data_IF_392904726280
#
_entry.id   IF_392904726280
#
_cell.length_a   1.000
_cell.length_b   1.000
_cell.length_c   1.000
_cell.angle_alpha   90.00
_cell.angle_beta   90.00
_cell.angle_gamma   90.00
#
_symmetry.space_group_name_H-M   'P 1'
#
loop_
_entity.id
_entity.type
_entity.pdbx_description
1 polymer ?
#
# COMPACT_ATOMS: atom_id res chain seq x y z
N UNK A 1 7.95 -21.76 -3.11
CA UNK A 1 8.18 -20.02 -2.31
C UNK A 1 9.17 -19.47 -2.80
N UNK A 2 10.67 -20.27 -3.16
CA UNK A 2 11.88 -19.30 -3.35
C UNK A 2 11.52 -18.49 -4.81
N UNK A 3 10.77 -19.28 -5.50
CA UNK A 3 10.70 -18.27 -7.09
C UNK A 3 9.69 -16.87 -6.72
N UNK A 4 9.10 -16.84 -5.81
CA UNK A 4 8.13 -15.56 -5.15
C UNK A 4 9.24 -15.08 -4.50
N UNK A 5 9.88 -15.57 -3.59
CA UNK A 5 10.74 -14.63 -2.46
C UNK A 5 12.06 -14.00 -3.81
N UNK A 6 12.65 -14.91 -4.60
CA UNK A 6 13.53 -14.42 -5.17
C UNK A 6 12.63 -13.45 -6.28
N UNK A 7 11.53 -13.23 -6.53
CA UNK A 7 10.50 -12.30 -7.77
C UNK A 7 10.50 -10.75 -6.51
N UNK A 8 10.25 -10.73 -5.53
CA UNK A 8 10.02 -9.76 -4.46
C UNK A 8 11.46 -9.25 -4.00
N UNK A 9 12.40 -9.89 -4.01
CA UNK A 9 13.76 -9.31 -3.54
C UNK A 9 14.69 -8.77 -5.27
N UNK A 10 14.25 -8.80 -6.21
CA UNK A 10 14.17 -8.96 -7.57
C UNK A 10 13.74 -7.76 -7.89
N UNK A 11 12.40 -7.20 -7.07
CA UNK A 11 11.57 -6.36 -7.02
C UNK A 11 12.09 -4.95 -6.21
N UNK A 12 12.42 -5.08 -5.37
CA UNK A 12 13.05 -4.65 -4.16
C UNK A 12 14.41 -4.06 -4.54
N UNK A 13 14.93 -4.66 -5.28
CA UNK A 13 16.28 -4.33 -5.88
C UNK A 13 16.51 -3.32 -7.33
N UNK A 14 15.09 -3.45 -7.49
CA UNK A 14 15.35 -2.49 -9.41
C UNK A 14 14.42 -1.33 -8.65
N UNK A 15 13.22 -1.67 -7.77
CA UNK A 15 12.27 -0.70 -8.03
C UNK A 15 12.53 0.22 -6.45
N UNK A 16 12.70 -0.17 -5.53
CA UNK A 16 12.51 0.54 -4.42
C UNK A 16 13.91 1.81 -4.43
N UNK A 17 13.11 2.55 -3.85
CA UNK A 17 14.06 3.69 -3.78
C UNK A 17 14.70 3.83 -2.20
N UNK A 18 15.93 4.80 -2.38
CA UNK A 18 16.16 4.98 -1.04
C UNK A 18 15.24 5.58 0.21
N UNK A 19 13.91 6.69 -0.66
CA UNK A 19 13.23 6.97 0.68
C UNK A 19 12.06 5.78 1.08
N UNK A 20 12.24 4.55 0.90
CA UNK A 20 11.66 3.37 1.08
C UNK A 20 10.27 3.23 -0.24
N UNK A 21 9.63 4.21 -0.65
CA UNK A 21 8.81 4.00 -2.08
C UNK A 21 9.36 3.78 -3.36
N UNK A 22 8.62 2.77 -3.85
CA UNK A 22 8.82 2.31 -5.19
C UNK A 22 8.36 3.25 -6.86
N UNK A 23 8.88 3.14 -7.36
CA UNK A 23 8.61 3.65 -8.83
C UNK A 23 7.76 2.67 -9.25
N UNK A 24 6.74 3.16 -9.88
CA UNK A 24 5.61 2.30 -10.57
C UNK A 24 6.57 1.75 -11.70
N UNK A 25 7.22 2.24 -12.72
CA UNK A 25 8.56 1.01 -13.71
C UNK A 25 9.34 2.49 -13.32
N UNK A 26 11.04 1.53 -14.13
CA UNK A 26 12.20 2.71 -14.19
C UNK A 26 11.49 3.47 -15.39
N UNK A 27 10.90 3.00 -16.18
CA UNK A 27 10.62 4.62 -17.01
C UNK A 27 9.51 5.33 -16.68
N UNK A 28 9.04 5.24 -15.57
CA UNK A 28 7.89 6.08 -14.99
C UNK A 28 8.13 5.95 -13.59
N UNK A 29 9.29 7.02 -13.33
CA UNK A 29 9.87 7.32 -11.71
C UNK A 29 8.64 8.15 -11.25
N UNK A 30 7.30 7.94 -10.39
CA UNK A 30 6.45 8.43 -10.08
C UNK A 30 5.81 7.20 -8.90
N UNK A 31 5.91 7.56 -7.69
CA UNK A 31 5.52 7.13 -6.51
C UNK A 31 4.13 7.07 -6.42
N UNK A 32 3.30 6.07 -7.13
CA UNK A 32 2.03 6.16 -7.79
C UNK A 32 1.40 5.04 -6.43
N UNK A 33 0.56 6.01 -6.03
CA UNK A 33 -0.24 5.10 -4.66
C UNK A 33 -0.48 3.78 -5.08
N UNK A 34 -1.48 3.39 -5.45
CA UNK A 34 -1.89 1.77 -5.82
C UNK A 34 -0.82 1.15 -6.40
N UNK A 35 -0.07 1.28 -6.97
CA UNK A 35 1.09 1.00 -7.56
C UNK A 35 2.28 0.62 -6.48
N UNK A 36 2.02 0.63 -5.35
CA UNK A 36 2.96 0.67 -4.30
C UNK A 36 1.83 0.07 -3.52
N UNK A 37 1.00 0.27 -3.60
CA UNK A 37 -0.36 -0.71 -2.36
C UNK A 37 -0.01 -2.38 -3.06
N UNK A 38 0.27 -2.37 -4.61
CA UNK A 38 0.62 -4.07 -4.74
C UNK A 38 2.18 -4.51 -4.12
N UNK A 39 2.70 -3.51 -4.16
CA UNK A 39 3.73 -3.95 -3.73
C UNK A 39 3.51 -4.28 -2.02
N UNK A 40 3.22 -3.18 -1.64
CA UNK A 40 3.10 -3.56 0.39
C UNK A 40 2.40 -4.57 0.37
N UNK A 41 1.11 -4.81 -0.28
CA UNK A 41 0.32 -5.92 0.00
C UNK A 41 0.70 -7.40 -0.37
N UNK A 42 2.22 -7.26 -1.54
CA UNK A 42 3.07 -8.55 -2.23
C UNK A 42 3.41 -8.89 -0.93
N UNK A 43 4.51 -7.76 0.28
CA UNK A 43 5.49 -8.27 0.80
C UNK A 43 4.88 -8.73 1.82
N UNK A 44 3.93 -8.07 2.39
CA UNK A 44 2.64 -8.29 3.45
C UNK A 44 2.31 -10.05 3.27
N UNK A 45 2.06 -10.32 2.30
CA UNK A 45 1.31 -11.30 2.34
C UNK A 45 2.57 -12.48 2.12
N UNK A 46 3.68 -12.57 1.45
CA UNK A 46 4.64 -13.32 1.24
C UNK A 46 5.43 -13.21 2.65
N UNK A 47 5.77 -12.37 3.56
CA UNK A 47 6.46 -12.27 4.81
C UNK A 47 4.97 -12.64 6.33
N UNK A 48 3.93 -13.14 5.84
CA UNK A 48 3.49 -14.06 6.53
C UNK A 48 3.78 -15.64 6.13
N UNK A 49 4.22 -15.89 4.95
CA UNK A 49 4.06 -17.35 4.27
C UNK A 49 5.10 -17.45 4.47
N UNK A 50 6.22 -16.99 4.71
CA UNK A 50 7.67 -17.12 4.23
C UNK A 50 8.34 -17.63 5.87
N UNK A 51 9.18 -19.27 5.81
CA UNK A 51 9.51 -19.44 6.53
C UNK A 51 10.83 -18.63 7.26
N UNK A 52 10.93 -18.41 8.65
CA UNK A 52 11.63 -17.58 9.69
C UNK A 52 13.38 -17.67 8.82
N UNK A 53 13.50 -19.16 8.73
CA UNK A 53 15.06 -19.41 8.37
C UNK A 53 15.33 -19.37 6.89
N UNK A 54 14.35 -18.60 5.93
CA UNK A 54 14.64 -18.27 4.38
C UNK A 54 15.46 -17.23 4.16
N UNK A 55 16.47 -17.68 3.11
CA UNK A 55 17.67 -16.98 3.15
C UNK A 55 17.45 -15.56 2.66
N UNK A 56 16.49 -15.10 2.06
CA UNK A 56 15.94 -14.10 1.59
C UNK A 56 15.09 -13.09 2.44
N UNK A 57 14.58 -13.62 3.15
CA UNK A 57 13.00 -12.99 4.59
C UNK A 57 13.97 -11.58 4.78
N UNK A 58 15.26 -11.65 5.46
CA UNK A 58 15.71 -10.60 6.24
C UNK A 58 15.98 -9.73 5.32
N UNK A 59 15.98 -9.51 3.80
CA UNK A 59 16.36 -8.83 2.88
C UNK A 59 14.55 -7.91 2.18
N UNK A 60 13.67 -9.26 2.28
CA UNK A 60 12.25 -8.73 2.60
C UNK A 60 11.41 -7.83 3.13
N UNK A 61 11.80 -8.53 4.51
CA UNK A 61 11.27 -7.78 5.57
C UNK A 61 12.10 -6.51 5.85
N UNK A 62 13.62 -6.08 5.71
CA UNK A 62 13.71 -4.66 5.12
C UNK A 62 13.55 -3.69 4.52
N UNK A 63 13.00 -4.75 3.97
CA UNK A 63 12.39 -3.51 2.28
C UNK A 63 10.90 -3.28 2.84
N UNK A 64 10.37 -4.12 3.23
CA UNK A 64 8.90 -3.96 3.89
C UNK A 64 8.64 -2.44 4.93
N UNK A 65 9.92 -2.63 6.28
CA UNK A 65 10.17 -1.71 7.38
C UNK A 65 10.31 -0.16 6.40
N UNK A 66 11.42 -0.61 5.48
CA UNK A 66 11.45 0.82 4.66
C UNK A 66 10.27 1.38 4.59
N UNK A 67 9.46 0.91 3.31
CA UNK A 67 8.47 1.01 2.53
C UNK A 67 7.41 1.88 3.80
N UNK A 68 7.02 0.72 4.98
CA UNK A 68 5.84 1.15 5.72
C UNK A 68 6.57 2.55 6.56
N UNK A 69 7.26 2.60 7.35
CA UNK A 69 8.51 3.97 7.63
C UNK A 69 7.78 5.24 6.81
N UNK A 70 8.22 5.26 5.52
CA UNK A 70 7.59 6.05 4.20
C UNK A 70 6.65 6.20 4.38
N UNK A 71 5.45 5.59 4.39
CA UNK A 71 3.94 5.50 4.67
C UNK A 71 3.68 6.11 5.13
N UNK A 72 4.42 5.61 6.78
CA UNK A 72 3.55 6.42 7.51
C UNK A 72 3.99 8.12 7.46
N UNK A 73 5.17 8.24 7.58
CA UNK A 73 5.21 9.85 7.10
C UNK A 73 4.33 10.32 6.20
N UNK A 74 4.14 9.88 5.10
CA UNK A 74 3.20 10.45 4.00
C UNK A 74 1.41 10.36 4.27
N UNK A 75 1.33 9.55 4.73
CA UNK A 75 -0.21 9.78 5.33
C UNK A 75 -1.04 11.21 5.80
N UNK A 76 -2.09 10.93 5.24
CA UNK A 76 -2.89 12.50 5.23
C UNK A 76 -3.30 12.46 6.38
N UNK A 77 -3.58 14.46 6.80
CA UNK A 77 -4.18 14.79 7.69
C UNK A 77 -5.70 13.52 8.05
N UNK A 78 -6.32 13.84 6.94
CA UNK A 78 -7.54 12.53 6.97
C UNK A 78 -7.80 11.23 7.39
N UNK A 79 -6.12 11.09 7.03
CA UNK A 79 -5.96 8.90 7.30
C UNK A 79 -5.71 8.63 6.24
N UNK A 80 -6.11 8.78 5.00
CA UNK A 80 -5.50 8.15 3.40
C UNK A 80 -4.75 8.94 2.84
N UNK A 81 -4.17 8.30 2.18
CA UNK A 81 -2.92 8.01 1.25
C UNK A 81 -3.19 8.58 0.08
N UNK A 82 -2.69 9.54 -0.51
CA UNK A 82 -2.56 9.77 -2.13
C UNK A 82 -2.07 9.25 -3.12
N UNK A 83 -2.74 9.43 -4.51
CA UNK A 83 -2.86 8.95 -5.36
C UNK A 83 -1.25 8.64 -5.87
N UNK A 84 -0.08 10.26 -5.87
CA UNK A 84 1.13 10.64 -5.32
C UNK A 84 1.34 10.76 -4.32
N UNK A 85 1.98 9.56 -3.64
CA UNK A 85 1.79 9.61 -2.40
C UNK A 85 2.77 10.52 -1.52
N UNK A 86 4.33 11.49 -2.24
CA UNK A 86 4.84 12.32 -2.16
C UNK A 86 4.53 13.50 -2.72
N UNK A 87 3.64 13.29 -3.29
CA UNK A 87 3.09 15.10 -4.11
C UNK A 87 1.90 15.61 -3.11
N UNK A 88 2.37 16.75 -2.12
CA UNK A 88 0.99 16.70 -1.11
C UNK A 88 -0.08 17.32 -1.73
N UNK A 89 -0.24 17.95 -3.09
CA UNK A 89 -1.35 18.34 -3.97
C UNK A 89 -2.27 17.39 -4.52
N UNK A 90 -1.20 16.38 -4.74
CA UNK A 90 -2.44 14.94 -4.83
C UNK A 90 -3.65 14.59 -4.24
N UNK A 91 -4.68 13.76 -4.84
CA UNK A 91 -5.98 14.31 -4.64
C UNK A 91 -5.54 12.70 -3.23
N UNK A 92 -6.56 12.40 -2.37
CA UNK A 92 -6.34 10.91 -1.25
C UNK A 92 -7.31 9.93 -1.76
N UNK A 93 -6.70 9.16 -2.29
CA UNK A 93 -7.25 7.31 -3.06
C UNK A 93 -7.49 6.26 -2.22
N UNK A 94 -8.48 5.97 -2.39
CA UNK A 94 -9.04 4.55 -1.70
C UNK A 94 -8.91 3.12 -1.80
N UNK A 95 -8.12 3.03 -3.03
CA UNK A 95 -7.67 1.48 -3.19
C UNK A 95 -5.90 1.34 -2.11
N UNK A 96 -5.35 2.44 -2.61
CA UNK A 96 -4.31 2.42 -2.09
C UNK A 96 -3.98 2.82 -0.43
N UNK A 97 -5.07 3.26 0.22
CA UNK A 97 -5.50 3.55 1.26
C UNK A 97 -5.60 2.46 1.91
N UNK A 98 -6.65 1.30 1.35
CA UNK A 98 -6.99 0.25 1.87
C UNK A 98 -5.59 -0.84 1.76
N UNK A 99 -5.10 -1.00 0.82
CA UNK A 99 -4.11 -1.65 0.81
C UNK A 99 -2.70 -1.43 1.82
N UNK A 100 -2.51 -0.42 1.87
CA UNK A 100 -1.60 0.21 2.90
C UNK A 100 -2.22 -0.04 4.20
N UNK A 101 -3.26 -0.06 4.42
CA UNK A 101 -3.78 -0.01 5.72
C UNK A 101 -3.77 -1.41 6.03
N UNK A 102 -4.12 -2.53 5.06
CA UNK A 102 -4.01 -4.01 5.36
C UNK A 102 -2.60 -4.16 5.45
N UNK A 103 -1.57 -4.01 5.28
CA UNK A 103 0.08 -4.10 5.56
C UNK A 103 0.24 -3.43 6.77
N UNK A 104 -0.03 -2.56 7.25
CA UNK A 104 -0.19 -1.65 8.63
C UNK A 104 -0.43 -2.78 9.69
N UNK A 105 -1.72 -2.93 9.14
CA UNK A 105 -2.91 -4.59 10.44
C UNK A 105 -1.72 -5.24 10.51
N UNK A 106 -1.55 -5.73 9.45
CA UNK A 106 -0.80 -7.57 9.14
C UNK A 106 0.66 -7.25 10.10
N UNK A 107 1.55 -6.22 9.78
CA UNK A 107 2.90 -5.91 10.32
C UNK A 107 2.63 -5.68 11.78
N UNK A 108 2.02 -5.29 11.95
CA UNK A 108 1.43 -5.19 13.34
C UNK A 108 1.31 -6.77 14.13
N UNK A 109 0.15 -6.78 13.62
CA UNK A 109 0.10 -8.19 14.42
C UNK A 109 0.43 -9.25 14.22
N UNK A 110 1.62 -9.12 13.29
CA UNK A 110 2.90 -10.01 13.37
C UNK A 110 3.97 -9.48 14.14
N UNK A 111 4.14 -8.73 14.42
CA UNK A 111 4.91 -7.85 15.66
C UNK A 111 6.32 -7.26 14.66
N UNK A 112 6.07 -7.15 13.52
CA UNK A 112 7.01 -6.32 12.19
C UNK A 112 7.41 -4.80 13.11
N UNK A 113 6.40 -4.35 12.82
CA UNK A 113 5.85 -2.89 13.36
C UNK A 113 5.51 -2.44 14.51
N UNK A 114 5.84 -2.02 15.25
CA UNK A 114 5.54 -0.85 16.57
C UNK A 114 4.30 -0.68 16.35
N UNK A 115 3.20 -1.14 17.38
CA UNK A 115 1.61 -1.00 17.99
C UNK A 115 1.30 0.58 17.98
N UNK A 116 1.98 1.48 18.76
CA UNK A 116 2.08 3.09 18.99
C UNK A 116 1.43 3.73 18.04
N UNK A 117 2.73 3.41 17.16
CA UNK A 117 2.53 4.44 15.71
C UNK A 117 1.84 3.89 14.46
N UNK A 118 2.30 2.71 14.14
CA UNK A 118 1.55 1.95 13.06
C UNK A 118 0.22 0.96 13.11
N UNK A 119 -0.25 1.05 14.59
CA UNK A 119 -1.71 1.05 14.66
C UNK A 119 -2.29 2.14 14.52
N UNK A 120 -2.11 2.98 15.19
CA UNK A 120 -3.05 4.13 15.06
C UNK A 120 -2.70 4.93 14.03
N UNK A 121 -2.36 4.66 13.05
CA UNK A 121 -1.71 4.79 11.79
C UNK A 121 -2.91 3.83 10.54
N UNK A 122 -3.10 3.02 11.17
CA UNK A 122 -3.86 1.84 10.10
C UNK A 122 -5.42 1.90 10.75
N UNK A 123 -5.58 2.78 12.12
CA UNK A 123 -6.83 2.73 12.66
C UNK A 123 -7.28 4.14 11.57
N UNK A 124 -6.06 5.42 12.09
CA UNK A 124 -7.03 6.59 10.83
C UNK A 124 -7.30 6.37 9.26
N UNK A 125 -6.19 5.43 8.98
CA UNK A 125 -6.22 4.93 7.95
C UNK A 125 -8.01 3.57 7.37
N UNK A 126 -8.31 2.77 7.96
CA UNK A 126 -9.53 2.02 8.30
C UNK A 126 -10.69 3.49 8.53
N UNK A 127 -10.44 4.20 9.49
CA UNK A 127 -11.96 5.17 10.15
C UNK A 127 -12.30 5.80 8.52
N UNK A 128 -10.98 6.28 7.85
CA UNK A 128 -11.52 7.45 6.57
C UNK A 128 -11.94 6.60 5.42
N UNK A 129 -11.64 5.22 5.68
CA UNK A 129 -12.04 4.10 4.16
C UNK A 129 -13.56 4.02 4.73
N UNK A 130 -14.30 3.80 5.84
CA UNK A 130 -15.59 3.64 6.29
C UNK A 130 -16.24 5.37 5.72
N UNK A 131 -15.53 6.07 6.00
CA UNK A 131 -16.53 7.04 5.39
C UNK A 131 -16.76 7.50 3.79
N UNK A 132 -15.73 6.76 2.95
CA UNK A 132 -15.36 6.41 1.54
C UNK A 132 -16.65 5.50 1.04
N UNK A 133 -16.94 4.50 1.97
CA UNK A 133 -17.89 3.81 1.76
C UNK A 133 -19.84 4.49 1.09
N UNK A 134 -20.15 4.07 0.10
CA UNK A 134 -21.55 4.93 0.20
C UNK A 134 -22.55 3.56 1.24
N UNK A 135 -23.65 3.89 1.15
CA UNK A 135 -25.37 2.90 1.80
C UNK A 135 -24.85 1.51 0.88
N UNK A 136 -24.96 1.85 -0.61
CA UNK A 136 -25.22 0.47 -1.48
C UNK A 136 -23.72 -0.55 -0.87
N UNK A 137 -22.42 0.21 -0.34
CA UNK A 137 -21.53 -0.99 -0.40
C UNK A 137 -20.29 -0.76 -1.30
N UNK A 138 -20.18 0.88 -2.07
CA UNK A 138 -19.45 1.08 -3.20
C UNK A 138 -18.24 2.10 -2.41
N UNK A 139 -16.86 1.70 -2.59
CA UNK A 139 -16.01 2.48 -2.45
C UNK A 139 -15.92 3.73 -3.27
N UNK A 140 -16.18 5.11 -2.72
CA UNK A 140 -15.47 6.27 -3.37
C UNK A 140 -14.24 6.46 -4.02
N UNK A 141 -13.88 7.38 -4.49
CA UNK A 141 -11.99 7.90 -4.64
C UNK A 141 -11.17 7.06 -4.95
N UNK A 142 -11.62 6.21 -5.95
CA UNK A 142 -11.05 5.07 -6.46
C UNK A 142 -10.74 5.34 -7.75
N UNK A 143 -9.36 5.30 -7.93
CA UNK A 143 -8.38 5.67 -9.38
C UNK A 143 -8.68 4.37 -10.19
N UNK A 144 -9.34 4.45 -11.30
CA UNK A 144 -9.51 3.14 -12.60
C UNK A 144 -8.36 2.45 -12.95
N UNK A 145 -8.51 1.55 -13.96
CA UNK A 145 -6.90 0.90 -14.43
C UNK A 145 -6.34 2.11 -14.62
N UNK A 146 -4.86 1.96 -14.60
CA UNK A 146 -4.08 3.20 -14.54
C UNK A 146 -2.70 2.42 -14.80
N UNK A 147 -1.80 2.77 -16.61
CA UNK A 147 -0.78 2.32 -16.82
C UNK A 147 -0.04 3.32 -16.68
N UNK A 148 1.26 2.89 -17.06
CA UNK A 148 2.64 4.07 -16.56
C UNK A 148 3.10 5.52 -17.60
N UNK A 149 3.18 6.17 -16.88
CA UNK A 149 3.51 7.94 -17.90
C UNK A 149 5.26 8.44 -17.20
N UNK A 150 5.78 8.97 -17.74
CA UNK A 150 6.74 9.79 -17.12
C UNK A 150 5.70 11.41 -16.77
N UNK A 151 4.83 11.64 -17.18
CA UNK A 151 4.00 13.11 -16.64
C UNK A 151 3.48 12.53 -15.42
N UNK A 152 3.40 13.16 -14.39
CA UNK A 152 2.57 12.92 -13.22
C UNK A 152 1.04 13.82 -13.25
N UNK A 153 1.13 14.60 -14.20
CA UNK A 153 -0.07 15.36 -14.44
C UNK A 153 -1.24 14.10 -15.08
N UNK A 154 -0.84 12.90 -15.88
CA UNK A 154 -1.27 11.90 -16.30
C UNK A 154 -2.01 10.91 -15.05
N UNK A 155 -1.30 10.74 -13.54
CA UNK A 155 -1.28 10.24 -12.62
C UNK A 155 -2.44 11.41 -12.28
N UNK A 156 -2.50 12.55 -11.88
CA UNK A 156 -3.65 13.30 -11.46
C UNK A 156 -4.55 13.18 -11.86
N UNK A 157 -4.52 13.40 -13.53
CA UNK A 157 -5.74 13.64 -14.39
C UNK A 157 -6.77 11.81 -14.19
N UNK A 158 -6.29 11.05 -13.60
CA UNK A 158 -6.94 9.83 -13.42
C UNK A 158 -8.03 9.87 -13.10
N UNK A 159 -9.37 9.25 -14.19
CA UNK A 159 -10.59 9.09 -12.83
C UNK A 159 -10.56 8.89 -11.92
N UNK A 160 -11.73 9.57 -10.94
CA UNK A 160 -12.05 8.60 -9.34
C UNK A 160 -13.78 7.92 -9.67
N UNK A 161 -13.57 6.53 -9.76
CA UNK A 161 -14.83 5.94 -9.67
C UNK A 161 -15.61 5.36 -8.83
N UNK A 162 -16.55 5.35 -8.45
CA UNK A 162 -17.54 4.60 -7.54
C UNK A 162 -17.66 3.34 -7.88
N UNK A 163 -17.44 2.19 -6.84
CA UNK A 163 -17.56 1.11 -7.48
C UNK A 163 -16.61 0.42 -7.76
N UNK A 164 -15.29 0.73 -7.99
CA UNK A 164 -14.66 0.88 -9.00
C UNK A 164 -13.76 -0.63 -8.25
N UNK A 165 -13.41 -2.17 -8.82
CA UNK A 165 -13.01 -3.17 -7.98
C UNK A 165 -11.64 -3.31 -7.30
N UNK A 166 -11.11 -2.09 -8.07
CA UNK A 166 -9.58 -2.41 -7.21
C UNK A 166 -9.71 -1.25 -6.13
N UNK A 167 -10.91 -0.48 -5.58
CA UNK A 167 -11.09 -0.23 -4.08
C UNK A 167 -11.66 -1.68 -2.86
N UNK A 168 -12.49 -1.86 -3.59
CA UNK A 168 -13.85 -3.14 -3.14
C UNK A 168 -12.97 -3.99 -2.30
N UNK A 169 -11.89 -4.93 -3.08
CA UNK A 169 -11.25 -5.86 -2.45
C UNK A 169 -10.11 -5.81 -1.52
N UNK A 170 -9.31 -4.90 -1.51
CA UNK A 170 -8.40 -4.49 -0.89
C UNK A 170 -8.66 -4.09 0.68
N UNK A 171 -9.97 -3.29 0.67
CA UNK A 171 -11.02 -3.16 2.05
C UNK A 171 -11.44 -4.51 3.02
N UNK A 172 -11.87 -5.26 1.34
CA UNK A 172 -12.18 -6.61 2.58
C UNK A 172 -11.17 -7.31 2.81
N UNK A 173 -9.61 -7.37 2.14
CA UNK A 173 -8.64 -7.45 2.66
C UNK A 173 -8.13 -7.35 4.42
N UNK A 174 -8.61 -5.75 3.94
CA UNK A 174 -8.55 -4.96 5.82
C UNK A 174 -9.56 -5.80 6.62
N UNK A 175 -10.40 -5.62 5.93
CA UNK A 175 -11.50 -5.86 7.16
C UNK A 175 -11.03 -7.33 8.06
N UNK A 176 -10.60 -8.60 6.78
CA UNK A 176 -9.95 -9.73 7.36
C UNK A 176 -8.51 -9.87 7.99
N UNK A 177 -8.01 -9.17 7.40
CA UNK A 177 -6.75 -8.64 8.72
C UNK A 177 -7.13 -8.11 9.62
N UNK A 178 -7.79 -7.55 10.29
CA UNK A 178 -8.67 -6.45 11.36
C UNK A 178 -8.99 -7.83 11.99
N UNK A 179 -9.83 -9.14 11.94
CA UNK A 179 -9.97 -10.16 12.52
C UNK A 179 -9.60 -11.09 12.96
N UNK A 180 -8.23 -11.39 12.00
CA UNK A 180 -7.73 -12.55 12.18
C UNK A 180 -7.10 -12.59 13.78
N UNK A 181 -6.64 -13.21 14.45
CA UNK A 181 -6.18 -13.57 15.60
C UNK A 181 -4.77 -13.86 15.25
#
# INVERSE_FOLDING_TARGET
MDRAAQTLAAYLQRLQQPNGLFFHTLEAPIHWGRGNGWVASGLTELLRELPAAHPLRPAILAGYLRMMRSLLAHQAPGGMWRQVIDLPASWEESSSTAMFTFAFVSGVKHGWLPDAEFGAAACRGWLALMGQLTEDGDVREVCVGTGHSKDVAYYLGRPRVVGDKHGQAPLLWTAAALLRT
#
